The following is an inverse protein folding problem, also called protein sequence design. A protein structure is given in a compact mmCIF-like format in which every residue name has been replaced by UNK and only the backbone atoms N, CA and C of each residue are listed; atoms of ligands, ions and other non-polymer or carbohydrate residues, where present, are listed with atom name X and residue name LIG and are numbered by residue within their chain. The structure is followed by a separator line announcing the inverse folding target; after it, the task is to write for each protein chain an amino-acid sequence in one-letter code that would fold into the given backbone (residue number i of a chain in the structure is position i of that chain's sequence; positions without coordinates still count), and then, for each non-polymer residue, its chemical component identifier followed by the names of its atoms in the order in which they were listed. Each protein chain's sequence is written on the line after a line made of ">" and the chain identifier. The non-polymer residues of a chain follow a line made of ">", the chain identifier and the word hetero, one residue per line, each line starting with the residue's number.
data_IF_330293361920
#
_entry.id   IF_330293361920
#
_cell.length_a   1.000
_cell.length_b   1.000
_cell.length_c   1.000
_cell.angle_alpha   90.00
_cell.angle_beta   90.00
_cell.angle_gamma   90.00
#
_symmetry.space_group_name_H-M   'P 1'
#
loop_
_entity.id
_entity.type
_entity.pdbx_description
1 polymer ?
#
# COMPACT_ATOMS: atom_id res chain seq x y z
N UNK A 1 32.61 36.66 -3.65
CA UNK A 1 32.49 36.10 -3.19
C UNK A 1 32.26 35.11 -3.88
N UNK A 2 31.89 35.09 -3.81
CA UNK A 2 31.65 34.70 -3.47
C UNK A 2 31.15 33.46 -3.71
N UNK A 3 31.36 32.90 -3.77
CA UNK A 3 31.29 32.62 -3.02
C UNK A 3 31.21 31.40 -2.55
N UNK A 4 31.30 31.27 -2.80
CA UNK A 4 30.68 30.79 -2.25
C UNK A 4 29.56 29.84 -2.36
N UNK A 5 29.79 30.39 -2.58
CA UNK A 5 28.98 29.63 -2.55
C UNK A 5 28.91 28.58 -2.83
N UNK A 6 29.33 28.74 -3.12
CA UNK A 6 28.92 27.89 -3.52
C UNK A 6 28.67 26.31 -3.05
N UNK A 7 28.70 26.48 -3.06
CA UNK A 7 28.96 25.99 -1.82
C UNK A 7 27.43 25.09 -1.71
N UNK A 8 28.09 25.35 -2.24
CA UNK A 8 27.45 25.03 -1.97
C UNK A 8 26.36 24.28 -2.08
N UNK A 9 26.64 23.91 -2.62
CA UNK A 9 26.27 23.06 -2.01
C UNK A 9 25.96 22.43 -2.49
N UNK A 10 26.74 22.29 -2.79
CA UNK A 10 26.30 21.65 -3.11
C UNK A 10 25.72 20.74 -2.52
N UNK A 11 25.93 21.14 -1.73
CA UNK A 11 25.40 20.13 -0.88
C UNK A 11 24.47 19.67 -1.17
N UNK A 12 24.11 20.01 -0.85
CA UNK A 12 23.86 19.49 -0.86
C UNK A 12 23.29 19.05 -1.31
N UNK A 13 23.50 18.57 -1.73
CA UNK A 13 23.84 17.46 -2.24
C UNK A 13 23.40 17.07 -2.37
N UNK A 14 23.80 16.82 -1.86
CA UNK A 14 23.66 16.03 -1.43
C UNK A 14 23.04 15.09 -1.13
N UNK A 15 22.60 15.81 -1.31
CA UNK A 15 22.21 15.17 -0.74
C UNK A 15 21.48 13.76 -1.11
N UNK A 16 21.76 14.14 -1.34
CA UNK A 16 21.01 13.58 -1.91
C UNK A 16 21.30 12.48 -1.84
N UNK A 17 21.40 12.57 -1.99
CA UNK A 17 21.47 11.82 -1.88
C UNK A 17 21.23 10.39 -2.21
N UNK A 18 21.79 10.63 -2.11
CA UNK A 18 20.84 9.49 -2.37
C UNK A 18 20.12 8.59 -2.10
N UNK A 19 19.48 9.02 -1.30
CA UNK A 19 19.30 7.80 -0.73
C UNK A 19 18.80 6.87 -1.39
N UNK A 20 18.57 5.47 -1.19
CA UNK A 20 18.63 4.26 -1.16
C UNK A 20 17.39 4.18 -1.59
N UNK A 21 16.83 3.42 -2.55
CA UNK A 21 16.00 3.13 -3.04
C UNK A 21 14.92 3.21 -2.88
N UNK A 22 14.34 2.67 -1.33
CA UNK A 22 13.63 2.24 -0.92
C UNK A 22 13.04 3.36 -0.27
N UNK A 23 13.35 5.09 -0.53
CA UNK A 23 12.99 6.27 -0.14
C UNK A 23 12.01 6.53 -1.46
N UNK A 24 12.62 6.11 -2.72
CA UNK A 24 11.83 6.51 -3.48
C UNK A 24 10.43 6.63 -4.04
N UNK A 25 9.98 4.98 -3.15
CA UNK A 25 9.14 4.61 -3.49
C UNK A 25 7.91 5.30 -2.54
N UNK A 26 8.25 6.16 -1.16
CA UNK A 26 7.90 6.33 -0.30
C UNK A 26 6.63 7.51 -0.87
N UNK A 27 5.74 8.00 -0.55
CA UNK A 27 4.67 8.81 -0.76
C UNK A 27 4.17 9.19 -2.55
N UNK A 28 5.03 8.22 -3.65
CA UNK A 28 4.93 8.16 -4.76
C UNK A 28 3.99 6.68 -5.08
N UNK A 29 3.28 7.62 -6.02
CA UNK A 29 1.93 6.21 -6.49
C UNK A 29 2.62 5.48 -7.59
N UNK A 30 3.01 3.75 -7.45
CA UNK A 30 3.59 3.05 -7.96
C UNK A 30 2.56 2.01 -8.63
N UNK A 31 2.69 1.65 -9.99
CA UNK A 31 1.44 1.35 -10.92
C UNK A 31 2.33 -0.13 -11.33
N UNK A 32 1.60 -0.86 -11.05
CA UNK A 32 2.11 -2.50 -11.24
C UNK A 32 1.49 -3.17 -12.84
N UNK A 33 2.59 -4.20 -12.89
CA UNK A 33 1.82 -4.57 -14.33
C UNK A 33 0.31 -4.97 -14.37
N UNK A 34 -0.17 -5.69 -13.31
CA UNK A 34 -1.34 -5.78 -13.42
C UNK A 34 -2.46 -4.94 -13.06
N UNK A 35 -2.15 -3.64 -13.17
CA UNK A 35 -2.77 -2.77 -13.06
C UNK A 35 -3.21 -2.25 -11.30
N UNK A 36 -2.29 -2.51 -10.87
CA UNK A 36 -2.80 -2.22 -9.04
C UNK A 36 -1.82 -1.00 -8.77
N UNK A 37 -2.41 -0.21 -8.06
CA UNK A 37 -1.63 1.12 -7.67
C UNK A 37 -1.70 1.01 -6.27
N UNK A 38 -0.06 1.64 -5.81
CA UNK A 38 -0.30 1.79 -4.14
C UNK A 38 0.86 2.86 -3.77
N UNK A 39 0.71 3.42 -2.71
CA UNK A 39 1.91 4.59 -2.65
C UNK A 39 2.19 4.16 -0.74
N UNK A 40 3.21 3.86 -0.70
CA UNK A 40 3.90 4.03 0.38
C UNK A 40 3.53 5.10 1.17
N UNK A 41 3.07 5.14 2.31
CA UNK A 41 2.92 6.42 3.17
C UNK A 41 3.72 6.33 4.08
N UNK A 42 4.28 4.62 4.37
CA UNK A 42 5.97 4.57 5.30
C UNK A 42 6.54 3.23 5.00
N UNK A 43 7.65 3.30 4.24
CA UNK A 43 8.22 1.82 3.90
C UNK A 43 8.54 1.67 5.64
N UNK A 44 8.15 0.34 5.76
CA UNK A 44 8.74 -0.67 6.89
C UNK A 44 9.74 -0.90 6.85
N UNK A 45 10.52 -1.30 8.12
CA UNK A 45 11.66 -1.97 8.07
C UNK A 45 12.17 -3.68 8.56
N UNK A 46 11.06 -3.60 9.12
CA UNK A 46 11.13 -5.64 9.24
C UNK A 46 11.16 -6.30 8.16
N UNK A 47 10.81 -7.91 8.47
CA UNK A 47 10.69 -8.75 7.37
C UNK A 47 9.92 -8.33 6.49
N UNK A 48 10.43 -9.13 5.16
CA UNK A 48 9.08 -8.80 4.23
C UNK A 48 7.56 -9.89 4.13
N UNK A 49 6.63 -9.47 4.01
CA UNK A 49 5.32 -10.55 4.29
C UNK A 49 5.24 -11.62 3.11
N UNK A 50 6.12 -11.24 2.57
CA UNK A 50 5.74 -12.30 1.13
C UNK A 50 6.15 -14.20 1.56
N UNK A 51 5.01 -14.90 1.03
CA UNK A 51 5.51 -16.36 1.53
C UNK A 51 5.06 -16.31 3.01
N UNK A 52 4.53 -15.61 3.56
CA UNK A 52 4.37 -15.81 5.02
C UNK A 52 2.65 -15.09 5.77
N UNK A 53 2.66 -15.86 6.72
CA UNK A 53 0.85 -15.12 7.05
C UNK A 53 1.46 -13.51 7.53
N UNK A 54 0.85 -12.34 7.04
CA UNK A 54 0.54 -10.98 7.70
C UNK A 54 -0.44 -11.01 8.38
N UNK A 55 0.17 -10.17 9.35
CA UNK A 55 -1.07 -9.48 10.48
C UNK A 55 -1.19 -8.17 9.86
N UNK A 56 -2.58 -7.38 9.72
CA UNK A 56 -2.19 -6.31 9.29
C UNK A 56 -3.60 -5.42 9.95
N UNK A 57 -3.33 -4.57 10.19
CA UNK A 57 -4.94 -4.05 10.21
C UNK A 57 -5.32 -2.84 8.82
N UNK A 58 -6.54 -2.24 8.29
CA UNK A 58 -6.64 -2.25 7.52
C UNK A 58 -8.34 -1.63 7.41
N UNK A 59 -8.67 -0.49 6.81
CA UNK A 59 -9.59 -0.09 6.25
C UNK A 59 -9.67 0.22 5.30
N UNK A 60 -10.60 0.03 4.32
CA UNK A 60 -11.48 0.25 2.94
C UNK A 60 -12.23 0.84 2.42
N UNK A 61 -12.35 1.28 1.45
CA UNK A 61 -13.34 2.55 0.84
C UNK A 61 -13.39 2.28 -0.94
N UNK A 62 -14.71 2.51 -0.82
CA UNK A 62 -15.06 2.55 -2.51
C UNK A 62 -14.10 3.93 -2.63
N UNK A 63 -13.65 3.47 -4.07
CA UNK A 63 -13.04 4.51 -4.91
C UNK A 63 -13.72 4.45 -6.42
N UNK A 64 -13.96 6.12 -6.48
CA UNK A 64 -15.10 6.46 -7.24
C UNK A 64 -14.24 7.83 -8.08
N UNK A 65 -14.34 8.55 -8.96
CA UNK A 65 -13.99 9.57 -9.43
C UNK A 65 -12.62 9.95 -9.25
N UNK A 66 -11.77 9.19 -8.53
CA UNK A 66 -10.50 9.37 -8.24
C UNK A 66 -10.48 9.92 -6.75
N UNK A 67 -11.71 9.67 -6.25
CA UNK A 67 -11.63 9.84 -4.66
C UNK A 67 -12.21 8.66 -3.54
N UNK A 68 -11.96 8.69 -2.78
CA UNK A 68 -12.08 7.67 -1.53
C UNK A 68 -13.58 8.00 -1.17
N UNK A 69 -14.35 7.39 -1.25
CA UNK A 69 -15.84 7.11 -1.41
C UNK A 69 -16.37 6.46 0.09
N UNK A 70 -17.48 5.63 0.08
CA UNK A 70 -17.81 5.12 1.18
C UNK A 70 -17.14 3.97 2.01
N UNK A 71 -16.53 4.05 3.25
CA UNK A 71 -16.17 3.03 3.78
C UNK A 71 -16.90 1.50 4.18
N UNK A 72 -16.54 0.46 3.58
CA UNK A 72 -16.93 -0.68 3.54
C UNK A 72 -16.35 -1.56 4.58
N UNK A 73 -15.32 -1.57 5.12
CA UNK A 73 -14.77 -2.28 6.05
C UNK A 73 -13.49 -2.06 6.50
N UNK A 74 -13.20 -2.09 8.08
CA UNK A 74 -11.68 -2.04 8.94
C UNK A 74 -11.55 -2.90 10.18
N UNK A 75 -10.82 -3.46 10.08
CA UNK A 75 -10.13 -4.06 10.78
C UNK A 75 -9.96 -3.28 12.36
N UNK A 76 -9.67 -1.71 11.82
CA UNK A 76 -9.79 -1.00 13.23
C UNK A 76 -10.83 -0.99 13.81
N UNK A 77 -11.82 -0.50 13.40
CA UNK A 77 -13.09 -0.74 13.85
C UNK A 77 -13.45 -1.38 14.84
N UNK A 78 -12.85 -2.81 15.07
CA UNK A 78 -13.41 -4.30 14.94
C UNK A 78 -12.31 -4.45 16.13
N UNK A 79 -11.11 -3.93 16.33
CA UNK A 79 -10.36 -3.47 17.51
C UNK A 79 -9.52 -4.42 17.08
N UNK A 80 -9.34 -5.59 15.99
CA UNK A 80 -8.19 -6.91 15.92
C UNK A 80 -8.12 -6.96 14.80
N UNK A 81 -6.73 -7.46 14.57
CA UNK A 81 -6.13 -7.23 13.10
C UNK A 81 -6.27 -8.40 12.55
N UNK A 82 -6.01 -8.74 10.78
CA UNK A 82 -6.51 -9.63 10.38
C UNK A 82 -5.18 -10.26 10.05
N UNK A 83 -5.16 -11.50 10.03
CA UNK A 83 -4.41 -12.52 9.52
C UNK A 83 -4.70 -13.10 8.24
N UNK A 84 -3.76 -13.06 7.21
CA UNK A 84 -3.74 -14.05 5.79
C UNK A 84 -2.67 -14.66 5.87
N UNK A 85 -2.46 -15.66 4.93
CA UNK A 85 -1.67 -16.08 4.30
C UNK A 85 -1.47 -15.37 3.03
N UNK A 86 -0.16 -14.64 2.53
CA UNK A 86 0.27 -14.20 1.55
C UNK A 86 0.48 -15.00 0.01
N UNK A 87 -0.45 -14.95 -1.05
CA UNK A 87 -0.03 -15.42 -2.29
C UNK A 87 -0.84 -16.65 -1.86
N UNK A 88 -1.70 -17.03 -0.97
CA UNK A 88 -2.51 -18.62 -1.00
C UNK A 88 -3.98 -18.05 -1.54
N UNK A 89 -3.99 -16.86 -2.00
CA UNK A 89 -5.68 -16.83 -2.37
C UNK A 89 -7.01 -16.40 -1.45
N UNK A 90 -6.19 -16.21 -0.39
CA UNK A 90 -7.23 -16.10 0.78
C UNK A 90 -7.96 -15.00 0.75
N UNK A 91 -7.63 -13.49 0.08
CA UNK A 91 -7.97 -12.90 0.04
C UNK A 91 -7.83 -12.04 -1.33
N UNK A 92 -8.58 -10.71 -1.82
CA UNK A 92 -8.69 -10.13 -3.34
C UNK A 92 -7.00 -10.70 -3.48
N UNK A 93 -7.06 -10.44 -4.89
CA UNK A 93 -5.55 -10.40 -5.81
C UNK A 93 -4.70 -9.04 -5.70
N UNK A 94 -5.53 -7.93 -5.37
CA UNK A 94 -5.10 -6.93 -4.95
C UNK A 94 -4.28 -6.84 -3.86
N UNK A 95 -4.57 -7.72 -2.93
CA UNK A 95 -3.94 -7.80 -1.26
C UNK A 95 -2.70 -8.38 -1.45
N UNK A 96 -3.02 -9.66 -2.08
CA UNK A 96 -1.88 -10.89 -1.92
C UNK A 96 -1.05 -10.04 -2.81
N UNK A 97 -0.90 -9.22 -3.87
CA UNK A 97 -0.10 -8.63 -4.47
C UNK A 97 0.24 -7.50 -3.96
N UNK A 98 -0.36 -7.07 -3.61
CA UNK A 98 -0.04 -5.49 -2.79
C UNK A 98 1.08 -5.79 -1.43
N UNK A 99 0.50 -6.81 -0.65
CA UNK A 99 1.07 -6.83 1.27
C UNK A 99 2.32 -7.86 0.09
N UNK A 100 2.20 -8.41 -0.42
CA UNK A 100 4.12 -9.16 -0.70
C UNK A 100 5.07 -8.47 -0.52
N UNK A 101 4.78 -7.20 -1.63
CA UNK A 101 6.37 -6.87 -0.78
C UNK A 101 6.31 -5.52 -0.06
N UNK A 102 5.48 -5.45 0.91
CA UNK A 102 5.67 -4.84 2.30
C UNK A 102 6.34 -5.09 3.78
N UNK A 103 6.70 -4.45 4.03
CA UNK A 103 7.44 -4.62 5.26
C UNK A 103 6.86 -4.38 6.29
N UNK A 104 7.20 -5.33 7.60
CA UNK A 104 6.59 -5.04 8.64
C UNK A 104 6.93 -3.50 9.43
N UNK A 105 6.35 -3.15 9.78
CA UNK A 105 6.21 -1.39 10.03
C UNK A 105 5.63 -0.50 9.19
N UNK A 106 5.09 -1.09 8.04
CA UNK A 106 5.27 -0.20 6.97
C UNK A 106 3.44 0.13 6.99
N UNK A 107 3.48 1.32 6.00
CA UNK A 107 2.12 1.49 5.83
C UNK A 107 1.80 1.75 4.16
N UNK A 108 0.81 1.14 3.56
CA UNK A 108 0.53 1.43 2.01
C UNK A 108 -0.76 1.53 1.92
N UNK A 109 -1.54 2.42 1.14
CA UNK A 109 -2.01 2.75 0.57
C UNK A 109 -2.30 1.87 -0.85
N UNK A 110 -3.84 0.63 -1.17
CA UNK A 110 -3.41 0.34 -2.52
C UNK A 110 -4.89 1.13 -3.43
N UNK A 111 -4.97 0.99 -4.42
CA UNK A 111 -6.00 1.50 -4.81
C UNK A 111 -6.12 0.04 -6.03
N UNK A 112 -7.20 -0.71 -6.09
CA UNK A 112 -7.60 -1.49 -6.50
C UNK A 112 -8.56 -2.04 -7.77
N UNK A 113 -8.15 -2.37 -9.06
CA UNK A 113 -9.42 -1.90 -9.96
C UNK A 113 -9.86 -3.47 -9.67
N UNK A 114 -11.18 -3.19 -10.17
CA UNK A 114 -12.19 -4.62 -10.22
C UNK A 114 -11.84 -5.86 -10.31
N UNK A 115 -10.85 -5.83 -11.68
CA UNK A 115 -10.31 -7.48 -11.73
C UNK A 115 -9.39 -7.86 -10.80
N UNK A 116 -8.70 -7.19 -9.92
CA UNK A 116 -7.66 -7.48 -8.68
C UNK A 116 -8.56 -7.70 -7.60
N UNK A 117 -10.12 -6.84 -7.56
CA UNK A 117 -11.04 -7.00 -6.20
C UNK A 117 -12.39 -7.93 -6.28
N UNK A 118 -13.32 -7.71 -6.32
CA UNK A 118 -14.23 -8.07 -6.31
C UNK A 118 -15.17 -8.36 -7.80
N UNK A 119 -14.84 -7.75 -8.88
CA UNK A 119 -14.60 -8.33 -9.79
C UNK A 119 -16.48 -7.38 -10.42
N UNK A 120 -16.93 -8.11 -11.40
CA UNK A 120 -18.01 -8.01 -11.91
C UNK A 120 -19.13 -8.65 -10.69
N UNK A 121 -18.88 -9.30 -10.09
CA UNK A 121 -20.01 -9.56 -8.87
C UNK A 121 -20.17 -8.58 -7.99
N UNK A 122 -19.66 -8.28 -7.52
CA UNK A 122 -19.22 -7.17 -6.16
C UNK A 122 -19.35 -7.89 -4.98
N UNK A 123 -19.52 -7.47 -3.67
CA UNK A 123 -19.54 -8.50 -2.74
C UNK A 123 -21.07 -7.82 -1.47
N UNK A 124 -21.62 -8.72 -1.79
CA UNK A 124 -22.38 -8.44 -0.18
C UNK A 124 -23.62 -7.19 -0.22
N UNK A 125 -23.54 -6.69 -1.21
CA UNK A 125 -24.29 -5.78 -0.88
C UNK A 125 -24.00 -4.03 -0.97
N UNK A 126 -22.31 -4.02 -0.48
CA UNK A 126 -21.58 -3.06 -0.01
C UNK A 126 -20.61 -2.83 -1.26
N UNK A 127 -20.43 -3.82 -2.13
CA UNK A 127 -19.45 -3.36 -2.71
C UNK A 127 -19.71 -4.10 -4.29
N UNK A 128 -19.95 -2.89 -4.87
CA UNK A 128 -20.96 -2.74 -6.16
C UNK A 128 -20.09 -3.87 -7.29
N UNK A 129 -20.82 -3.62 -8.29
CA UNK A 129 -19.98 -4.77 -9.32
C UNK A 129 -19.08 -3.93 -9.92
N UNK A 130 -18.18 -4.11 -10.51
CA UNK A 130 -16.67 -3.37 -11.10
C UNK A 130 -16.24 -2.43 -10.03
N UNK A 131 -16.24 -2.49 -9.11
CA UNK A 131 -16.12 -1.16 -8.15
C UNK A 131 -14.22 -1.10 -8.29
N UNK A 132 -13.82 -0.03 -8.47
CA UNK A 132 -12.12 -0.02 -7.32
C UNK A 132 -12.15 0.08 -5.88
N UNK A 133 -11.25 -0.32 -5.52
CA UNK A 133 -11.33 -0.19 -4.11
C UNK A 133 -10.10 0.52 -3.62
N UNK A 134 -10.40 1.32 -2.48
CA UNK A 134 -8.91 1.86 -1.95
C UNK A 134 -8.80 1.21 -0.63
N UNK A 135 -8.02 0.84 0.16
CA UNK A 135 -7.77 0.53 1.40
C UNK A 135 -6.35 0.93 2.07
N UNK A 136 -6.20 1.07 2.95
CA UNK A 136 -5.18 1.68 4.03
C UNK A 136 -4.44 0.10 4.60
N UNK A 137 -3.29 -0.04 4.50
CA UNK A 137 -2.95 -1.03 5.59
C UNK A 137 -1.60 -0.80 5.95
N UNK A 138 -1.94 -1.29 7.16
CA UNK A 138 -0.56 -1.47 7.92
C UNK A 138 -0.10 -2.79 8.10
N UNK A 139 1.09 -2.86 7.81
CA UNK A 139 1.81 -4.34 8.26
C UNK A 139 2.31 -4.43 9.84
N UNK A 140 1.24 -5.33 10.52
CA UNK A 140 1.72 -5.48 12.01
C UNK A 140 2.91 -6.23 12.21
N UNK A 141 3.18 -7.17 11.63
CA UNK A 141 3.55 -8.15 11.62
C UNK A 141 4.11 -9.41 10.79
N UNK A 142 4.60 -10.72 10.72
CA UNK A 142 4.64 -11.52 9.85
C UNK A 142 4.52 -13.07 11.32
N UNK A 143 4.29 -14.25 10.56
CA UNK A 143 4.54 -15.48 11.54
C UNK A 143 4.67 -16.30 10.18
#
# INVERSE_FOLDING_TARGET
>A
MFRASMLALAFAVAALAAPPSSAQTQGKMVTTASGLKYVDVKVGTGPEAKGKTAVVHYTGWLYQNGEKGAKFDSSVDGGEPFDFRVGAGQVIKGWDEGVATMKVGGKRTLIIPPQLGYGARGAGGVIPPNATLMFDVELLGVK
#
